data_IF_385113520778
#
_entry.id   IF_385113520778
#
_cell.length_a   1.000
_cell.length_b   1.000
_cell.length_c   1.000
_cell.angle_alpha   90.00
_cell.angle_beta   90.00
_cell.angle_gamma   90.00
#
_symmetry.space_group_name_H-M   'P 1'
#
loop_
_entity.id
_entity.type
_entity.pdbx_description
1 polymer ?
#
# COMPACT_ATOMS: atom_id res chain seq x y z
N UNK A 1 5.33 -40.98 -26.46
CA UNK A 1 5.73 -39.55 -25.92
C UNK A 1 6.78 -39.62 -24.51
N UNK A 2 7.81 -38.65 -24.71
CA UNK A 2 9.17 -38.88 -23.89
C UNK A 2 8.28 -38.21 -22.19
N UNK A 3 9.00 -38.97 -21.57
CA UNK A 3 8.36 -38.86 -20.18
C UNK A 3 9.01 -37.08 -19.61
N UNK A 4 8.32 -36.37 -19.19
CA UNK A 4 8.65 -34.88 -18.76
C UNK A 4 9.51 -35.80 -16.99
N UNK A 5 10.61 -34.90 -16.84
CA UNK A 5 11.67 -34.82 -15.99
C UNK A 5 11.28 -34.17 -15.08
N UNK A 6 11.74 -34.57 -13.76
CA UNK A 6 11.65 -33.24 -12.65
C UNK A 6 13.03 -33.56 -11.98
N UNK A 7 13.65 -32.11 -11.58
CA UNK A 7 14.71 -32.38 -10.61
C UNK A 7 14.22 -31.98 -9.21
N UNK A 8 14.39 -32.58 -8.26
CA UNK A 8 14.03 -32.16 -6.79
C UNK A 8 15.36 -31.81 -6.05
N UNK A 9 15.66 -31.06 -5.31
CA UNK A 9 16.73 -30.83 -4.60
C UNK A 9 16.38 -30.11 -3.23
N UNK A 10 17.03 -30.73 -2.17
CA UNK A 10 16.59 -30.09 -0.55
C UNK A 10 17.62 -31.36 -0.02
N UNK A 11 18.12 -30.72 1.30
CA UNK A 11 18.39 -31.54 2.25
C UNK A 11 18.14 -32.51 2.60
N UNK A 12 16.70 -32.32 2.67
CA UNK A 12 16.29 -33.53 3.88
C UNK A 12 15.62 -34.82 3.12
N UNK A 13 16.37 -35.82 3.27
CA UNK A 13 16.21 -37.07 2.79
C UNK A 13 14.44 -37.28 2.41
N UNK A 14 13.73 -36.96 3.76
CA UNK A 14 12.18 -37.85 4.09
C UNK A 14 11.75 -36.88 3.16
N UNK A 15 11.96 -35.60 2.68
CA UNK A 15 11.19 -34.68 2.23
C UNK A 15 10.98 -35.03 1.04
N UNK A 16 12.40 -35.23 0.33
CA UNK A 16 12.66 -35.86 -1.23
C UNK A 16 12.29 -37.19 -0.84
N UNK A 17 11.56 -37.99 -0.32
CA UNK A 17 11.03 -39.60 -0.36
C UNK A 17 9.50 -38.98 -0.82
N UNK A 18 9.05 -38.27 0.32
CA UNK A 18 7.60 -37.84 0.22
C UNK A 18 7.10 -37.30 -1.17
N UNK A 19 7.90 -36.05 -1.92
CA UNK A 19 7.58 -35.15 -2.61
C UNK A 19 8.16 -35.94 -3.73
N UNK A 20 9.30 -37.02 -4.10
CA UNK A 20 9.17 -37.82 -5.02
C UNK A 20 7.84 -38.99 -5.31
N UNK A 21 7.31 -39.17 -4.08
CA UNK A 21 6.23 -40.15 -4.19
C UNK A 21 5.11 -39.89 -4.71
N UNK A 22 4.51 -38.04 -4.42
CA UNK A 22 3.36 -37.86 -4.75
C UNK A 22 3.36 -36.72 -6.61
N UNK A 23 4.94 -36.87 -6.97
CA UNK A 23 5.01 -36.14 -8.24
C UNK A 23 5.62 -37.53 -9.56
N UNK A 24 5.96 -38.49 -9.15
CA UNK A 24 6.61 -39.70 -9.66
C UNK A 24 5.31 -40.30 -10.34
N UNK A 25 4.90 -40.37 -11.94
CA UNK A 25 4.24 -41.00 -12.38
C UNK A 25 4.88 -41.66 -13.44
N UNK A 26 3.46 -41.91 -14.73
CA UNK A 26 4.08 -42.93 -15.85
C UNK A 26 4.43 -41.89 -16.58
N UNK A 27 4.30 -40.54 -16.73
CA UNK A 27 4.15 -39.37 -17.69
C UNK A 27 5.46 -38.72 -17.23
N UNK A 28 5.52 -38.87 -16.03
CA UNK A 28 6.67 -37.92 -14.96
C UNK A 28 7.57 -39.13 -13.98
N UNK A 29 8.80 -38.42 -14.29
CA UNK A 29 10.04 -38.86 -13.93
C UNK A 29 10.95 -37.88 -12.91
N UNK A 30 10.71 -38.43 -11.65
CA UNK A 30 11.56 -37.49 -10.69
C UNK A 30 13.03 -38.06 -10.11
N UNK A 31 14.03 -36.91 -10.11
CA UNK A 31 15.31 -37.25 -10.02
C UNK A 31 15.53 -36.31 -8.48
N UNK A 32 16.22 -36.97 -7.86
CA UNK A 32 16.64 -36.54 -6.44
C UNK A 32 17.61 -36.16 -6.04
N UNK A 33 18.38 -35.05 -5.16
CA UNK A 33 19.61 -34.63 -5.48
C UNK A 33 19.56 -33.94 -3.50
N UNK A 34 20.62 -34.00 -3.22
CA UNK A 34 20.81 -33.59 -1.56
C UNK A 34 21.44 -32.34 -1.67
N UNK A 35 22.52 -31.77 -2.49
CA UNK A 35 23.59 -30.68 -2.57
C UNK A 35 23.31 -29.69 -3.64
N UNK A 36 23.53 -28.35 -4.07
CA UNK A 36 23.65 -27.64 -5.14
C UNK A 36 24.41 -28.31 -6.20
N UNK A 37 25.66 -28.53 -5.71
CA UNK A 37 26.62 -29.59 -6.85
C UNK A 37 26.24 -30.95 -7.50
N UNK A 38 25.88 -31.49 -6.60
CA UNK A 38 25.12 -32.48 -7.38
C UNK A 38 23.77 -32.65 -8.25
N UNK A 39 23.13 -31.23 -8.09
CA UNK A 39 21.78 -30.76 -8.46
C UNK A 39 22.07 -30.47 -9.87
N UNK A 40 23.71 -29.22 -9.87
CA UNK A 40 23.88 -28.74 -11.14
C UNK A 40 24.00 -29.28 -11.88
N UNK A 41 24.55 -30.53 -11.55
CA UNK A 41 25.86 -32.25 -12.09
C UNK A 41 24.48 -32.79 -12.48
N UNK A 42 23.44 -32.97 -12.04
CA UNK A 42 22.33 -33.35 -12.31
C UNK A 42 21.65 -33.48 -13.43
N UNK A 43 21.58 -31.76 -13.38
CA UNK A 43 20.81 -30.63 -14.26
C UNK A 43 21.35 -31.10 -15.48
N UNK A 44 22.94 -30.55 -15.92
CA UNK A 44 23.00 -30.51 -17.03
C UNK A 44 23.33 -31.67 -17.83
N UNK A 45 23.11 -32.79 -17.12
CA UNK A 45 23.59 -34.13 -17.73
C UNK A 45 22.10 -34.34 -17.92
N UNK A 46 21.01 -34.17 -17.82
CA UNK A 46 19.59 -34.97 -17.53
C UNK A 46 18.49 -33.89 -18.72
N UNK A 47 19.20 -32.78 -18.46
CA UNK A 47 18.38 -31.31 -18.86
C UNK A 47 16.71 -31.47 -18.26
N UNK A 48 16.58 -31.48 -17.10
CA UNK A 48 15.36 -31.62 -16.81
C UNK A 48 13.83 -30.64 -17.01
N UNK A 49 13.24 -31.16 -17.00
CA UNK A 49 12.06 -29.74 -17.50
C UNK A 49 11.45 -28.68 -16.32
N UNK A 50 11.75 -29.25 -15.17
CA UNK A 50 11.62 -28.80 -14.09
C UNK A 50 12.44 -28.90 -13.26
N UNK A 51 12.77 -27.96 -12.22
CA UNK A 51 13.89 -28.29 -11.01
C UNK A 51 13.05 -27.19 -9.75
N UNK A 52 13.06 -28.10 -8.66
CA UNK A 52 12.67 -27.78 -7.45
C UNK A 52 13.42 -27.76 -6.40
N UNK A 53 14.51 -26.48 -5.98
CA UNK A 53 15.11 -26.37 -5.00
C UNK A 53 14.65 -25.63 -3.82
N UNK A 54 15.55 -26.29 -2.89
CA UNK A 54 15.58 -25.75 -1.56
C UNK A 54 16.11 -24.58 -1.82
N UNK A 55 16.00 -23.37 -0.85
CA UNK A 55 16.66 -22.34 -0.85
C UNK A 55 18.18 -22.28 -0.18
N UNK A 56 18.18 -22.90 1.07
CA UNK A 56 19.07 -23.45 2.03
C UNK A 56 20.03 -24.53 1.74
N UNK A 57 20.81 -24.51 0.43
CA UNK A 57 21.33 -25.69 -0.03
C UNK A 57 22.88 -25.53 0.17
N UNK A 58 23.80 -26.64 0.41
CA UNK A 58 25.50 -26.09 0.21
C UNK A 58 25.86 -26.93 -0.83
N UNK A 59 27.27 -26.51 -1.45
CA UNK A 59 27.80 -25.57 -0.89
C UNK A 59 27.53 -24.34 -1.39
N UNK A 60 26.46 -23.81 -2.13
CA UNK A 60 26.11 -23.13 -2.35
C UNK A 60 24.36 -23.49 -2.59
N UNK A 61 23.93 -21.74 -2.18
CA UNK A 61 22.07 -21.67 -2.10
C UNK A 61 21.50 -22.02 -3.04
N UNK A 62 20.15 -22.19 -3.12
CA UNK A 62 19.34 -22.44 -4.06
C UNK A 62 19.21 -21.17 -4.94
N UNK A 63 19.34 -20.26 -4.57
CA UNK A 63 19.39 -18.88 -5.51
C UNK A 63 20.74 -18.76 -6.36
N UNK A 64 21.67 -19.28 -5.98
CA UNK A 64 23.06 -19.35 -6.74
C UNK A 64 22.83 -20.49 -7.65
N UNK A 65 22.09 -21.91 -7.33
CA UNK A 65 22.13 -23.01 -8.31
C UNK A 65 21.06 -22.27 -9.41
N UNK A 66 20.22 -21.71 -9.01
CA UNK A 66 18.93 -20.74 -10.15
C UNK A 66 20.18 -19.99 -10.67
N UNK A 67 20.61 -19.38 -10.70
CA UNK A 67 21.74 -18.10 -11.25
C UNK A 67 22.73 -19.54 -12.24
N UNK A 68 22.93 -20.16 -11.83
CA UNK A 68 24.24 -20.99 -12.53
C UNK A 68 23.03 -21.99 -13.53
N UNK A 69 22.06 -22.72 -13.41
CA UNK A 69 20.98 -23.08 -14.07
C UNK A 69 20.56 -21.97 -15.28
N UNK A 70 20.14 -20.56 -14.97
CA UNK A 70 19.70 -19.79 -15.97
C UNK A 70 20.90 -19.47 -16.69
N UNK A 71 21.70 -19.22 -16.39
CA UNK A 71 23.10 -18.84 -17.31
C UNK A 71 23.29 -20.66 -18.06
N UNK A 72 22.62 -21.40 -18.00
CA UNK A 72 23.52 -22.58 -18.44
C UNK A 72 22.08 -22.70 -19.82
N UNK A 73 20.78 -22.55 -19.04
CA UNK A 73 19.56 -23.01 -19.76
C UNK A 73 18.69 -21.95 -19.69
N UNK A 74 18.69 -20.44 -20.28
CA UNK A 74 17.86 -19.39 -20.08
C UNK A 74 16.11 -19.73 -19.83
N UNK A 75 16.21 -20.83 -20.35
CA UNK A 75 14.46 -21.15 -20.58
C UNK A 75 13.98 -22.42 -19.77
N UNK A 76 14.87 -22.69 -18.48
CA UNK A 76 14.96 -23.33 -17.53
C UNK A 76 13.78 -23.01 -16.35
N UNK A 77 13.13 -24.26 -16.17
CA UNK A 77 11.86 -23.65 -15.15
C UNK A 77 12.52 -23.93 -13.64
N UNK A 78 12.48 -23.10 -12.94
CA UNK A 78 13.28 -23.48 -11.36
C UNK A 78 12.39 -23.02 -10.77
N UNK A 79 11.69 -23.77 -9.64
CA UNK A 79 10.66 -23.34 -8.50
C UNK A 79 11.70 -23.23 -7.20
N UNK A 80 11.68 -22.11 -6.54
CA UNK A 80 12.25 -22.03 -5.35
C UNK A 80 11.50 -22.75 -3.72
N UNK A 81 12.04 -23.74 -3.65
CA UNK A 81 11.39 -23.43 -1.56
C UNK A 81 12.13 -23.81 -0.82
N UNK A 82 11.31 -22.86 0.24
CA UNK A 82 12.29 -22.34 1.65
C UNK A 82 10.78 -22.58 2.64
N UNK A 83 11.68 -23.02 4.29
CA UNK A 83 10.81 -22.55 4.87
C UNK A 83 10.27 -21.41 5.98
N UNK A 84 12.03 -20.73 5.63
CA UNK A 84 11.20 -19.48 5.60
C UNK A 84 11.12 -18.36 4.31
N UNK A 85 10.12 -17.75 3.97
CA UNK A 85 10.12 -16.66 2.92
C UNK A 85 10.34 -15.31 3.25
N UNK A 86 10.96 -14.88 3.63
CA UNK A 86 11.24 -13.44 3.43
C UNK A 86 10.92 -12.58 2.62
N UNK A 87 9.99 -11.51 2.34
CA UNK A 87 9.59 -10.71 1.36
C UNK A 87 10.89 -10.45 0.31
N UNK A 88 12.07 -9.87 0.57
CA UNK A 88 13.25 -9.78 -0.23
C UNK A 88 13.61 -11.25 -0.80
N UNK A 89 13.62 -12.17 -0.44
CA UNK A 89 13.89 -13.27 -1.29
C UNK A 89 12.84 -14.22 -2.00
N UNK A 90 11.77 -13.59 -1.91
CA UNK A 90 10.42 -13.62 -3.11
C UNK A 90 11.01 -13.32 -3.97
N UNK A 91 11.05 -11.55 -3.98
CA UNK A 91 11.40 -10.92 -5.00
C UNK A 91 12.44 -11.02 -5.83
N UNK A 92 13.61 -11.12 -4.98
CA UNK A 92 14.78 -11.58 -5.45
C UNK A 92 15.00 -12.92 -6.37
N UNK A 93 14.33 -14.06 -6.07
CA UNK A 93 14.08 -15.24 -6.24
C UNK A 93 13.58 -15.05 -8.14
N UNK A 94 12.19 -14.25 -7.60
CA UNK A 94 11.64 -14.13 -9.37
C UNK A 94 12.28 -12.94 -10.05
N UNK A 95 13.02 -11.66 -9.87
CA UNK A 95 13.63 -11.27 -10.55
C UNK A 95 14.70 -12.38 -11.21
N UNK A 96 15.81 -12.87 -10.29
CA UNK A 96 16.81 -13.94 -10.98
C UNK A 96 16.09 -14.43 -11.81
N UNK A 97 14.64 -15.00 -12.43
CA UNK A 97 13.54 -15.27 -13.14
C UNK A 97 13.54 -17.04 -12.45
N UNK A 98 13.07 -16.96 -11.41
CA UNK A 98 12.48 -18.09 -10.85
C UNK A 98 11.08 -18.16 -11.65
N UNK A 99 10.56 -19.53 -11.60
CA UNK A 99 9.34 -19.71 -12.03
C UNK A 99 7.94 -19.04 -10.97
N UNK A 100 8.23 -19.68 -9.74
CA UNK A 100 7.61 -19.67 -8.99
C UNK A 100 8.82 -19.61 -7.45
N UNK A 101 7.91 -19.21 -6.10
CA UNK A 101 8.33 -19.59 -4.67
C UNK A 101 7.83 -19.86 -4.08
N UNK A 102 8.11 -21.03 -3.45
CA UNK A 102 6.88 -21.81 -2.55
C UNK A 102 7.64 -21.94 -1.20
N UNK A 103 6.30 -21.62 -0.17
CA UNK A 103 6.78 -21.88 1.32
C UNK A 103 6.81 -23.56 1.34
N UNK A 104 7.86 -23.93 2.23
CA UNK A 104 7.61 -25.62 2.41
C UNK A 104 5.99 -25.87 3.34
N UNK A 105 5.84 -25.36 3.89
CA UNK A 105 4.42 -25.23 4.97
C UNK A 105 3.16 -25.43 3.72
N UNK A 106 3.39 -24.85 2.41
CA UNK A 106 2.14 -25.18 1.31
C UNK A 106 3.06 -26.09 1.00
N UNK A 107 4.03 -26.87 0.55
CA UNK A 107 3.43 -27.97 -0.74
C UNK A 107 2.88 -29.31 -0.23
N UNK A 108 2.73 -29.71 0.98
CA UNK A 108 1.52 -30.47 1.56
C UNK A 108 0.29 -30.44 0.51
N UNK A 109 -0.05 -29.51 0.33
CA UNK A 109 -1.31 -29.01 -0.42
C UNK A 109 -1.56 -28.78 -1.96
N UNK A 110 -0.35 -28.01 -1.87
CA UNK A 110 0.00 -27.71 -3.55
C UNK A 110 1.36 -27.31 -4.24
N UNK A 111 2.06 -28.70 -3.81
CA UNK A 111 2.98 -29.07 -4.59
C UNK A 111 2.58 -29.48 -6.04
N UNK A 112 1.71 -30.83 -6.06
CA UNK A 112 1.10 -31.34 -7.17
C UNK A 112 0.71 -30.10 -8.21
N UNK A 113 -0.49 -29.66 -8.06
CA UNK A 113 -0.89 -27.76 -8.33
C UNK A 113 0.61 -27.14 -9.24
N UNK A 114 1.38 -26.81 -8.50
CA UNK A 114 2.51 -25.99 -9.06
C UNK A 114 3.92 -27.05 -9.82
N UNK A 115 3.63 -27.88 -9.35
CA UNK A 115 4.68 -28.66 -10.48
C UNK A 115 3.96 -28.82 -11.84
N UNK A 116 2.40 -29.39 -11.60
CA UNK A 116 1.81 -29.66 -13.05
C UNK A 116 1.71 -28.22 -14.09
N UNK A 117 1.63 -26.77 -13.29
CA UNK A 117 1.27 -25.92 -13.90
C UNK A 117 2.78 -25.44 -14.87
N UNK A 118 3.70 -25.81 -14.02
CA UNK A 118 5.58 -25.90 -14.37
C UNK A 118 5.42 -26.46 -15.85
N UNK A 119 5.25 -27.68 -15.61
CA UNK A 119 5.70 -28.42 -16.35
C UNK A 119 4.85 -28.83 -17.92
N UNK A 120 3.28 -27.71 -17.47
CA UNK A 120 2.95 -27.02 -18.80
C UNK A 120 3.24 -26.04 -19.42
N UNK A 121 3.92 -25.13 -18.20
CA UNK A 121 4.50 -24.15 -19.00
C UNK A 121 5.56 -24.25 -19.91
N UNK A 122 6.74 -25.65 -19.29
CA UNK A 122 7.61 -26.39 -20.02
C UNK A 122 7.01 -26.83 -21.13
N UNK A 123 6.08 -27.42 -21.32
CA UNK A 123 5.81 -27.98 -22.72
C UNK A 123 5.46 -27.06 -23.90
N UNK A 124 4.84 -25.93 -23.21
CA UNK A 124 4.30 -24.97 -23.82
C UNK A 124 5.86 -24.01 -24.91
N UNK A 125 6.69 -23.95 -23.52
CA UNK A 125 8.19 -23.08 -23.92
C UNK A 125 8.88 -23.96 -25.19
N UNK A 126 8.67 -25.29 -24.98
CA UNK A 126 9.45 -26.42 -25.67
C UNK A 126 8.83 -26.20 -27.17
N UNK A 127 7.39 -26.04 -27.32
CA UNK A 127 6.81 -25.62 -28.38
C UNK A 127 7.16 -24.42 -29.37
N UNK A 128 7.58 -23.77 -28.49
CA UNK A 128 7.22 -21.95 -28.63
C UNK A 128 8.90 -21.77 -28.92
N UNK A 129 9.92 -22.15 -28.80
CA UNK A 129 11.30 -21.66 -29.49
C UNK A 129 11.68 -20.55 -29.36
N UNK A 130 12.04 -19.62 -28.64
CA UNK A 130 12.66 -18.41 -29.01
C UNK A 130 12.36 -17.35 -27.50
N UNK A 131 13.19 -16.86 -26.73
CA UNK A 131 13.87 -15.64 -26.89
C UNK A 131 14.53 -15.38 -25.13
N UNK A 132 15.73 -14.75 -25.01
CA UNK A 132 16.26 -14.49 -23.88
C UNK A 132 16.15 -13.64 -22.98
N UNK A 133 16.51 -13.13 -22.01
CA UNK A 133 17.19 -11.96 -21.45
C UNK A 133 18.25 -12.13 -20.31
N UNK A 134 18.87 -11.16 -19.52
CA UNK A 134 20.21 -11.14 -18.86
C UNK A 134 19.87 -10.16 -17.43
N UNK A 135 20.10 -10.29 -16.33
CA UNK A 135 19.77 -9.63 -15.39
C UNK A 135 21.07 -9.83 -14.20
N UNK A 136 21.78 -8.61 -13.29
CA UNK A 136 22.53 -8.73 -11.92
C UNK A 136 22.09 -7.40 -11.36
N UNK A 137 22.31 -7.92 -10.13
CA UNK A 137 22.28 -7.33 -9.04
C UNK A 137 23.08 -6.25 -7.98
N UNK A 138 22.29 -5.71 -7.47
CA UNK A 138 22.84 -4.79 -5.96
C UNK A 138 22.15 -3.81 -5.60
N UNK A 139 22.06 -4.19 -4.39
CA UNK A 139 20.91 -3.60 -2.94
C UNK A 139 20.54 -2.48 -2.79
N UNK A 140 19.56 -2.20 -2.28
CA UNK A 140 18.87 -1.09 -1.47
C UNK A 140 17.53 -1.76 -0.48
N UNK A 141 17.49 -0.90 0.67
CA UNK A 141 16.74 -1.15 1.75
C UNK A 141 15.47 -0.01 1.54
N UNK A 142 14.48 -0.76 1.06
CA UNK A 142 13.03 -0.35 2.18
C UNK A 142 12.10 -1.51 2.45
N UNK A 143 11.79 -1.89 3.32
CA UNK A 143 11.09 -3.11 3.61
C UNK A 143 9.91 -3.39 3.62
N UNK A 144 9.06 -3.35 2.54
CA UNK A 144 7.82 -3.91 2.40
C UNK A 144 7.26 -5.36 3.14
N UNK A 145 6.91 -5.12 4.46
CA UNK A 145 6.30 -6.13 5.46
C UNK A 145 5.31 -6.71 4.99
N UNK A 146 5.31 -8.61 4.84
CA UNK A 146 4.16 -8.94 4.75
C UNK A 146 4.41 -10.61 4.61
N UNK A 147 3.64 -11.19 5.24
CA UNK A 147 3.87 -12.81 5.04
C UNK A 147 2.73 -13.33 4.66
N UNK A 148 1.76 -12.88 3.95
CA UNK A 148 0.23 -13.57 3.62
C UNK A 148 0.61 -13.68 2.37
N UNK A 149 -0.41 -14.88 1.89
CA UNK A 149 -0.63 -15.25 0.61
C UNK A 149 -0.63 -14.32 0.02
N UNK A 150 -1.52 -13.00 -0.27
CA UNK A 150 -2.08 -12.03 -0.66
C UNK A 150 -0.73 -11.55 -0.65
N UNK A 151 0.15 -11.09 0.18
CA UNK A 151 1.24 -10.18 -0.58
C UNK A 151 2.22 -10.89 -0.87
N UNK A 152 2.58 -12.34 -1.08
CA UNK A 152 3.44 -12.71 -1.70
C UNK A 152 3.17 -13.05 -3.13
N UNK A 153 1.97 -12.75 -3.89
CA UNK A 153 1.29 -12.88 -4.58
C UNK A 153 2.02 -11.35 -5.45
N UNK A 154 1.96 -10.44 -4.60
CA UNK A 154 2.61 -9.34 -4.68
C UNK A 154 4.05 -8.96 -4.81
N UNK A 155 4.70 -9.61 -4.04
CA UNK A 155 6.07 -9.99 -4.62
C UNK A 155 6.84 -10.60 -5.41
N UNK A 156 6.05 -11.50 -5.97
CA UNK A 156 5.97 -12.14 -7.61
C UNK A 156 5.70 -11.35 -8.47
N UNK A 157 4.96 -10.80 -8.72
CA UNK A 157 4.75 -9.44 -9.75
C UNK A 157 5.47 -8.42 -9.89
N UNK A 158 6.12 -7.93 -8.39
CA UNK A 158 7.05 -6.86 -8.18
C UNK A 158 8.47 -7.54 -8.96
N UNK A 159 9.02 -8.65 -8.85
CA UNK A 159 10.09 -9.36 -9.32
C UNK A 159 9.58 -9.51 -10.80
N UNK A 160 8.64 -9.94 -11.19
CA UNK A 160 8.36 -10.05 -12.57
C UNK A 160 8.76 -8.86 -13.52
N UNK A 161 7.98 -8.06 -13.10
CA UNK A 161 8.03 -6.39 -13.37
C UNK A 161 9.04 -5.50 -13.60
N UNK A 162 9.88 -5.92 -12.33
CA UNK A 162 11.03 -4.75 -12.17
C UNK A 162 11.66 -5.23 -13.21
N UNK A 163 12.34 -6.38 -14.00
CA UNK A 163 13.03 -6.00 -15.25
C UNK A 163 12.88 -5.56 -16.24
N UNK A 164 11.22 -4.90 -16.24
CA UNK A 164 10.92 -4.51 -17.71
C UNK A 164 10.52 -3.01 -17.73
N UNK A 165 10.91 -1.92 -18.68
CA UNK A 165 10.27 -0.65 -18.51
C UNK A 165 8.37 -0.75 -18.96
N UNK A 166 7.87 -1.25 -18.89
CA UNK A 166 6.01 -1.37 -19.15
C UNK A 166 6.15 -0.65 -17.91
N UNK A 167 4.80 0.68 -18.66
CA UNK A 167 4.23 1.11 -17.43
C UNK A 167 3.62 -0.19 -16.17
N UNK A 168 3.75 0.71 -14.92
CA UNK A 168 2.78 -0.49 -13.94
C UNK A 168 1.95 0.13 -13.12
N UNK A 169 0.78 -0.19 -13.26
CA UNK A 169 -0.39 0.53 -12.67
C UNK A 169 -0.76 -0.39 -11.20
N UNK A 170 -0.87 0.77 -9.96
CA UNK A 170 -1.08 -0.43 -8.87
C UNK A 170 -2.18 0.08 -8.29
N UNK A 171 -3.06 -0.81 -8.05
CA UNK A 171 -4.61 -0.55 -7.16
C UNK A 171 -4.38 -0.90 -6.09
N UNK A 172 -5.13 -0.75 -5.56
CA UNK A 172 -5.74 -0.21 -4.15
C UNK A 172 -6.33 0.25 -2.97
N UNK A 173 -7.17 0.05 -1.63
CA UNK A 173 -7.18 1.01 -1.34
C UNK A 173 -6.24 2.21 -0.22
N UNK A 174 -6.84 3.34 -0.08
CA UNK A 174 -6.09 4.24 0.54
C UNK A 174 -5.05 3.45 2.19
N UNK A 175 -3.70 4.17 1.65
CA UNK A 175 -3.24 3.47 2.84
C UNK A 175 -2.99 1.92 3.10
N UNK A 176 -3.31 1.16 1.96
CA UNK A 176 -2.79 -0.12 1.99
C UNK A 176 -0.82 -0.33 1.73
N UNK A 177 -0.22 1.23 1.24
CA UNK A 177 1.39 0.62 0.86
C UNK A 177 1.24 0.68 -0.67
N UNK A 178 0.63 1.50 -1.74
CA UNK A 178 1.03 1.55 -3.09
C UNK A 178 2.23 2.28 -3.30
N UNK A 179 2.71 3.17 -2.50
CA UNK A 179 4.16 4.05 -2.78
C UNK A 179 5.08 3.09 -2.49
N UNK A 180 4.77 1.98 -1.40
CA UNK A 180 6.52 1.53 -0.74
C UNK A 180 6.17 0.05 -2.04
N UNK A 181 5.05 -0.19 -2.67
CA UNK A 181 5.37 -1.26 -4.10
C UNK A 181 6.17 -0.63 -4.95
N UNK A 182 5.46 0.87 -5.21
CA UNK A 182 6.52 1.60 -6.51
C UNK A 182 8.23 2.06 -6.07
N UNK A 183 8.27 1.90 -4.72
CA UNK A 183 9.35 2.15 -4.50
C UNK A 183 10.15 0.58 -4.89
N UNK A 184 9.81 -0.39 -4.04
CA UNK A 184 10.08 -2.09 -4.62
C UNK A 184 10.52 -2.03 -5.61
N UNK A 185 9.02 -2.23 -6.80
CA UNK A 185 9.42 -1.51 -8.66
C UNK A 185 11.07 -1.15 -8.66
N UNK A 186 10.78 0.12 -8.33
CA UNK A 186 11.81 0.56 -8.65
C UNK A 186 13.58 0.35 -8.25
N UNK A 187 13.51 -0.04 -6.91
CA UNK A 187 14.60 -0.46 -6.54
C UNK A 187 15.29 -1.89 -6.85
N UNK A 188 14.23 -2.70 -7.31
CA UNK A 188 14.74 -3.78 -8.11
C UNK A 188 14.44 -4.00 -9.58
N UNK A 189 14.24 -2.75 -10.23
CA UNK A 189 14.51 -2.09 -11.68
C UNK A 189 15.62 -2.11 -12.17
N UNK A 190 16.49 -2.17 -13.42
CA UNK A 190 16.98 -1.67 -13.83
C UNK A 190 17.81 -0.40 -13.94
N UNK A 191 16.44 0.84 -12.98
CA UNK A 191 16.92 1.90 -12.57
C UNK A 191 16.97 2.35 -11.50
N UNK A 192 17.22 1.18 -11.00
CA UNK A 192 17.57 1.28 -9.53
C UNK A 192 18.44 2.43 -8.86
N UNK A 193 19.11 2.38 -9.78
CA UNK A 193 20.63 3.54 -9.65
C UNK A 193 20.18 5.05 -10.11
N UNK A 194 18.84 5.01 -10.72
CA UNK A 194 18.32 6.58 -10.95
C UNK A 194 17.79 7.06 -9.95
N UNK A 195 17.10 8.40 -10.69
CA UNK A 195 16.02 8.59 -9.59
C UNK A 195 14.77 8.51 -9.65
N UNK A 196 14.28 8.20 -8.78
CA UNK A 196 12.75 7.84 -8.38
C UNK A 196 11.75 9.23 -7.53
N UNK A 197 11.68 9.75 -8.32
CA UNK A 197 10.56 10.59 -8.21
C UNK A 197 9.09 10.34 -7.65
N UNK A 198 8.23 10.79 -7.11
CA UNK A 198 7.40 10.99 -6.68
C UNK A 198 6.15 12.23 -6.64
N UNK A 199 4.49 12.16 -7.01
CA UNK A 199 3.90 13.03 -6.85
C UNK A 199 2.59 12.44 -6.90
N UNK A 200 2.51 12.88 -5.87
CA UNK A 200 0.16 13.06 -5.61
C UNK A 200 -0.57 13.89 -6.13
N UNK A 201 -1.12 13.51 -7.32
CA UNK A 201 -1.86 14.11 -7.66
C UNK A 201 -2.60 14.63 -7.41
N UNK A 202 -3.52 14.24 -6.36
CA UNK A 202 -4.28 14.93 -5.20
C UNK A 202 -4.14 15.81 -4.45
N UNK A 203 -3.08 16.13 -3.86
CA UNK A 203 -2.38 16.79 -3.08
C UNK A 203 -2.16 18.02 -3.92
N UNK A 204 -2.00 18.12 -4.91
CA UNK A 204 -1.62 19.22 -5.88
C UNK A 204 -3.12 20.04 -6.64
N UNK A 205 -3.15 21.42 -6.36
CA UNK A 205 -4.23 21.86 -6.75
C UNK A 205 -3.97 22.05 -8.57
N UNK A 206 -4.99 21.66 -9.27
CA UNK A 206 -5.65 21.02 -10.57
C UNK A 206 -4.83 22.18 -11.52
N UNK A 207 -4.54 23.42 -11.49
CA UNK A 207 -3.67 24.95 -11.91
C UNK A 207 -2.76 24.71 -11.94
N UNK A 208 -1.63 23.74 -10.61
CA UNK A 208 -0.56 23.92 -10.72
C UNK A 208 0.32 22.20 -11.07
N UNK A 209 -0.87 21.49 -11.13
CA UNK A 209 -0.32 20.09 -11.29
C UNK A 209 0.03 19.97 -12.65
N UNK A 210 -0.19 20.65 -13.35
CA UNK A 210 0.37 20.78 -14.97
C UNK A 210 2.06 21.07 -14.72
N UNK A 211 2.09 22.24 -14.08
CA UNK A 211 3.29 23.30 -14.16
C UNK A 211 4.33 22.13 -12.83
N UNK A 212 3.77 21.41 -11.97
CA UNK A 212 4.52 20.55 -11.47
C UNK A 212 5.23 19.64 -12.17
N UNK A 213 4.39 18.98 -13.12
CA UNK A 213 4.77 17.49 -13.78
C UNK A 213 5.67 18.23 -15.09
N UNK A 214 5.15 19.08 -16.07
CA UNK A 214 5.92 19.51 -17.16
C UNK A 214 6.97 20.71 -17.05
N UNK A 215 6.90 21.54 -15.84
CA UNK A 215 7.58 22.71 -15.77
C UNK A 215 6.78 23.80 -16.29
N UNK A 216 7.84 25.12 -16.18
CA UNK A 216 6.87 26.10 -16.92
C UNK A 216 8.39 26.89 -17.52
N UNK A 217 7.69 28.38 -18.15
CA UNK A 217 8.73 28.95 -18.83
C UNK A 217 8.38 30.25 -18.02
N UNK A 218 9.19 31.35 -17.98
CA UNK A 218 8.89 32.73 -17.78
C UNK A 218 7.56 33.58 -18.31
N UNK A 219 6.63 33.76 -17.52
CA UNK A 219 5.35 34.38 -17.83
C UNK A 219 4.69 33.57 -18.36
N UNK A 220 4.39 32.19 -18.00
CA UNK A 220 3.62 31.72 -18.51
C UNK A 220 2.42 31.32 -18.13
N UNK A 221 2.01 31.95 -17.05
CA UNK A 221 0.67 32.38 -15.92
C UNK A 221 1.15 33.82 -15.15
N UNK A 222 0.11 34.20 -14.34
CA UNK A 222 0.51 34.82 -13.30
C UNK A 222 0.72 34.29 -11.93
N UNK A 223 2.14 35.04 -11.51
CA UNK A 223 3.21 34.02 -10.51
C UNK A 223 4.18 33.02 -10.98
N UNK A 224 4.72 33.76 -12.41
CA UNK A 224 5.51 32.49 -13.30
C UNK A 224 6.59 33.69 -13.56
N UNK A 225 7.89 33.93 -12.26
CA UNK A 225 8.57 35.06 -12.22
C UNK A 225 9.68 34.45 -13.24
N UNK A 226 10.03 33.14 -12.86
CA UNK A 226 11.21 32.72 -13.23
C UNK A 226 10.72 31.19 -14.03
N UNK A 227 11.89 30.79 -14.67
CA UNK A 227 11.15 29.38 -15.50
C UNK A 227 11.60 28.29 -14.36
N UNK A 228 10.73 26.78 -14.19
CA UNK A 228 10.66 26.10 -13.43
C UNK A 228 10.93 24.66 -14.65
N UNK A 229 11.82 23.73 -13.73
CA UNK A 229 11.96 22.47 -14.53
C UNK A 229 11.08 21.34 -13.43
N UNK A 230 10.49 21.08 -14.63
CA UNK A 230 8.97 19.79 -14.04
C UNK A 230 9.37 18.27 -14.26
N UNK A 231 8.74 17.52 -13.47
CA UNK A 231 9.03 16.49 -12.69
C UNK A 231 9.59 15.17 -14.04
N UNK A 232 9.00 15.17 -15.07
CA UNK A 232 9.34 14.85 -16.24
C UNK A 232 10.59 14.74 -16.89
N UNK A 233 11.40 16.58 -16.57
CA UNK A 233 12.58 16.07 -16.55
C UNK A 233 13.48 16.26 -15.85
N UNK A 234 12.65 15.89 -14.55
CA UNK A 234 13.86 15.87 -13.50
C UNK A 234 13.96 14.11 -12.99
N UNK A 235 12.98 13.61 -13.68
CA UNK A 235 13.25 12.11 -13.51
C UNK A 235 13.64 11.44 -15.00
N UNK A 236 14.13 11.97 -15.94
CA UNK A 236 14.78 11.50 -17.18
C UNK A 236 15.66 10.31 -17.12
N UNK A 237 15.97 9.37 -17.29
CA UNK A 237 16.50 7.66 -17.48
C UNK A 237 15.66 7.41 -16.16
N UNK A 238 14.83 8.10 -15.10
CA UNK A 238 14.77 7.43 -14.10
C UNK A 238 13.42 6.70 -13.64
N UNK A 239 12.52 7.36 -12.83
CA UNK A 239 11.01 6.79 -12.55
C UNK A 239 10.27 7.51 -12.13
N UNK A 240 9.36 8.08 -12.53
CA UNK A 240 8.15 8.74 -11.50
C UNK A 240 6.98 7.98 -11.47
N UNK A 241 7.02 8.39 -10.12
CA UNK A 241 5.45 7.71 -9.68
C UNK A 241 4.45 8.90 -9.36
N UNK A 242 3.62 8.28 -10.39
CA UNK A 242 2.08 9.13 -9.79
C UNK A 242 1.10 8.44 -9.20
N UNK A 243 0.45 8.80 -8.10
CA UNK A 243 -0.33 8.61 -7.05
C UNK A 243 -1.33 9.20 -7.34
N UNK A 244 -2.16 8.38 -6.71
CA UNK A 244 -4.07 9.01 -7.21
C UNK A 244 -3.89 9.16 -8.66
N UNK A 245 -3.59 8.82 -9.45
CA UNK A 245 -3.80 8.86 -11.06
C UNK A 245 -5.30 9.04 -11.40
N UNK A 246 -6.02 8.91 -10.98
CA UNK A 246 -7.62 9.03 -11.02
C UNK A 246 -7.85 10.59 -10.59
N UNK A 247 -7.48 10.41 -9.79
CA UNK A 247 -7.46 12.44 -9.94
C UNK A 247 -7.01 13.63 -10.79
N UNK A 248 -6.42 12.88 -11.30
CA UNK A 248 -5.82 13.95 -12.68
C UNK A 248 -6.85 14.96 -13.39
N UNK A 249 -6.56 16.01 -14.09
CA UNK A 249 -7.48 17.01 -14.95
C UNK A 249 -7.21 16.30 -16.03
N UNK A 250 -8.45 16.33 -16.87
CA UNK A 250 -8.65 15.77 -18.71
C UNK A 250 -7.52 16.65 -18.91
N UNK A 251 -7.04 17.53 -19.07
CA UNK A 251 -5.69 18.33 -20.01
C UNK A 251 -5.12 17.98 -19.74
N UNK A 252 -4.26 17.61 -18.19
CA UNK A 252 -2.83 17.47 -17.90
C UNK A 252 -3.07 15.64 -18.61
N UNK A 253 -4.10 14.62 -18.58
CA UNK A 253 -4.18 13.56 -18.72
C UNK A 253 -3.53 13.15 -20.31
N UNK A 254 -3.96 14.24 -21.27
CA UNK A 254 -3.70 14.21 -22.74
C UNK A 254 -1.85 14.85 -23.20
N UNK A 255 -1.55 15.15 -22.41
CA UNK A 255 -0.20 15.84 -22.53
C UNK A 255 0.76 14.68 -21.82
N UNK A 256 0.09 13.85 -20.67
CA UNK A 256 0.97 12.58 -20.47
C UNK A 256 1.04 11.29 -21.10
N UNK A 257 0.15 11.27 -21.80
CA UNK A 257 -0.64 10.22 -22.73
C UNK A 257 0.84 10.38 -24.20
N UNK A 258 0.60 11.85 -24.35
CA UNK A 258 1.93 12.19 -25.63
C UNK A 258 3.39 11.83 -24.81
N UNK A 259 3.69 11.95 -23.79
CA UNK A 259 4.97 11.51 -23.36
C UNK A 259 5.09 10.03 -23.15
N UNK A 260 3.70 8.90 -22.71
CA UNK A 260 3.80 7.76 -23.01
C UNK A 260 4.19 7.11 -24.36
N UNK A 261 3.78 8.10 -25.14
CA UNK A 261 3.65 7.58 -26.93
C UNK A 261 4.58 7.71 -27.47
N UNK A 262 5.21 8.99 -27.35
CA UNK A 262 6.35 9.99 -27.90
C UNK A 262 7.40 9.73 -27.67
N UNK A 263 7.73 10.19 -26.24
CA UNK A 263 8.94 10.58 -25.45
C UNK A 263 8.72 12.59 -25.31
N UNK A 264 7.57 13.09 -25.44
CA UNK A 264 8.01 13.79 -26.18
C UNK A 264 7.21 15.18 -24.85
N UNK A 265 7.65 16.70 -24.89
CA UNK A 265 6.70 17.14 -24.19
C UNK A 265 7.04 18.92 -24.54
N UNK A 266 6.44 19.64 -23.91
CA UNK A 266 6.62 21.00 -23.97
C UNK A 266 5.97 22.05 -22.16
N UNK A 267 7.13 22.57 -21.95
CA UNK A 267 6.91 23.44 -21.02
C UNK A 267 5.60 23.77 -21.01
N UNK A 268 4.91 24.82 -19.67
CA UNK A 268 3.15 25.44 -19.67
C UNK A 268 4.41 26.70 -20.43
N UNK A 269 3.53 27.49 -21.39
CA UNK A 269 3.75 28.40 -21.89
C UNK A 269 5.08 28.57 -22.76
N UNK A 270 5.73 27.51 -22.91
CA UNK A 270 6.93 26.97 -23.83
C UNK A 270 6.50 26.30 -25.51
N UNK A 271 7.07 26.74 -26.29
CA UNK A 271 6.93 25.89 -27.99
C UNK A 271 8.17 24.57 -27.78
N UNK A 272 9.19 24.45 -26.99
CA UNK A 272 10.46 24.03 -27.26
C UNK A 272 9.74 22.75 -26.71
N UNK A 273 9.94 21.89 -27.73
CA UNK A 273 9.70 20.49 -27.54
C UNK A 273 10.86 19.61 -26.91
N UNK A 274 10.72 18.92 -25.80
CA UNK A 274 11.61 18.60 -24.89
C UNK A 274 11.13 16.78 -25.33
N UNK A 275 12.44 16.04 -25.02
CA UNK A 275 13.09 14.69 -24.89
C UNK A 275 12.59 13.78 -23.40
N UNK A 276 12.14 13.33 -22.97
CA UNK A 276 12.47 12.48 -21.74
C UNK A 276 12.23 10.82 -22.08
N UNK A 277 13.03 9.72 -21.35
CA UNK A 277 13.17 8.55 -21.24
C UNK A 277 12.90 8.20 -19.72
N UNK A 278 11.52 8.44 -19.50
CA UNK A 278 10.77 8.24 -17.67
C UNK A 278 10.26 6.99 -17.71
N UNK A 279 10.39 6.39 -16.90
CA UNK A 279 9.53 4.33 -16.55
C UNK A 279 8.64 5.26 -15.77
N UNK A 280 7.21 4.88 -16.22
CA UNK A 280 6.00 5.53 -15.26
C UNK A 280 5.29 4.33 -14.77
N UNK A 281 5.12 4.50 -13.41
CA UNK A 281 4.53 3.85 -12.12
C UNK A 281 3.72 4.79 -11.88
N UNK A 282 1.92 4.06 -11.70
CA UNK A 282 0.68 4.81 -11.39
C UNK A 282 -0.23 4.25 -10.37
N UNK A 283 -0.95 4.62 -9.71
CA UNK A 283 -1.15 4.59 -8.09
C UNK A 283 -2.78 4.44 -8.44
N UNK A 284 -3.51 3.80 -8.08
CA UNK A 284 -4.90 4.85 -7.83
C UNK A 284 -5.96 3.48 -6.84
N UNK A 285 -6.91 4.29 -6.05
CA UNK A 285 -7.67 3.67 -5.30
C UNK A 285 -9.28 3.76 -6.01
N UNK A 286 -9.55 4.50 -6.99
CA UNK A 286 -10.61 4.79 -8.03
C UNK A 286 -10.22 3.23 -8.87
N UNK A 287 -11.51 2.79 -9.03
CA UNK A 287 -11.92 2.28 -10.67
C UNK A 287 -11.88 2.63 -11.56
N UNK A 288 -10.70 3.00 -12.56
CA UNK A 288 -10.36 3.89 -13.54
C UNK A 288 -11.64 3.29 -14.53
N UNK A 289 -11.68 2.17 -14.82
CA UNK A 289 -12.88 1.84 -15.63
C UNK A 289 -14.25 2.16 -15.47
N UNK A 290 -14.78 3.04 -14.11
CA UNK A 290 -15.74 3.39 -13.85
C UNK A 290 -15.41 4.77 -14.36
N UNK A 291 -14.57 5.65 -13.94
CA UNK A 291 -14.00 6.86 -14.51
C UNK A 291 -13.71 7.27 -15.88
N UNK A 292 -13.45 6.33 -16.61
CA UNK A 292 -13.81 6.17 -18.15
C UNK A 292 -15.32 6.40 -18.80
N UNK A 293 -15.89 5.54 -17.61
CA UNK A 293 -17.71 5.32 -18.34
C UNK A 293 -17.95 6.90 -17.95
N UNK A 294 -17.67 7.19 -17.41
CA UNK A 294 -18.28 8.79 -16.36
C UNK A 294 -17.35 9.94 -17.38
N UNK A 295 -15.97 9.59 -18.17
CA UNK A 295 -15.56 10.66 -18.79
C UNK A 295 -14.73 11.05 -18.13
N UNK A 296 -14.56 11.27 -16.86
CA UNK A 296 -13.75 12.12 -16.16
C UNK A 296 -12.30 10.92 -15.76
N UNK A 297 -11.66 10.60 -16.79
CA UNK A 297 -10.72 9.47 -17.10
C UNK A 297 -10.64 9.38 -18.90
N UNK A 298 -9.35 9.13 -19.46
CA UNK A 298 -9.42 9.00 -20.57
C UNK A 298 -9.43 7.57 -20.97
N UNK A 299 -9.93 6.77 -22.02
CA UNK A 299 -9.58 5.55 -22.35
C UNK A 299 -8.51 5.79 -23.04
N UNK A 300 -7.75 6.39 -23.93
CA UNK A 300 -6.47 5.67 -24.47
C UNK A 300 -5.49 6.18 -23.44
N UNK A 301 -5.34 6.75 -22.46
CA UNK A 301 -4.82 7.18 -21.51
C UNK A 301 -4.62 6.04 -20.81
N UNK A 302 -6.19 5.10 -19.89
CA UNK A 302 -6.33 3.88 -19.76
C UNK A 302 -5.67 2.85 -19.91
N UNK A 303 -5.14 2.46 -21.35
CA UNK A 303 -5.03 1.41 -22.25
C UNK A 303 -3.46 1.72 -22.17
N UNK A 304 -2.78 2.98 -22.74
CA UNK A 304 -1.20 3.17 -22.23
C UNK A 304 -1.02 2.78 -21.17
N UNK A 305 -1.56 3.24 -19.63
CA UNK A 305 -1.43 2.53 -18.51
C UNK A 305 -1.44 1.30 -17.79
N UNK A 306 -2.53 0.90 -18.53
CA UNK A 306 -3.04 -0.20 -17.79
C UNK A 306 -2.05 -1.75 -18.54
N UNK A 307 -0.79 -1.91 -18.60
CA UNK A 307 0.05 -2.64 -19.66
C UNK A 307 0.05 -3.83 -18.97
N UNK A 308 0.40 -3.47 -16.88
CA UNK A 308 0.65 -4.35 -16.15
C UNK A 308 -0.45 -3.84 -14.89
N UNK A 309 -0.61 -4.85 -14.13
CA UNK A 309 -1.80 -4.31 -12.91
C UNK A 309 -0.90 -5.36 -11.82
N UNK A 310 -0.43 -3.91 -10.77
CA UNK A 310 -0.31 -5.24 -9.74
C UNK A 310 -1.63 -4.54 -8.61
N UNK A 311 -2.29 -5.38 -7.91
CA UNK A 311 -3.48 -5.14 -6.85
C UNK A 311 -2.81 -5.69 -5.58
N UNK A 312 -2.81 -4.38 -4.55
CA UNK A 312 -2.29 -4.35 -3.31
C UNK A 312 -3.96 -4.79 -2.51
N UNK A 313 -3.69 -5.87 -1.53
CA UNK A 313 -4.47 -6.18 -0.88
C UNK A 313 -5.43 -5.39 -0.22
N UNK A 314 -6.79 -4.78 1.14
CA UNK A 314 -6.82 -4.42 1.38
C UNK A 314 -6.47 -5.28 3.39
N UNK A 315 -5.97 -4.19 4.15
CA UNK A 315 -4.87 -5.25 5.32
C UNK A 315 -6.43 -6.19 5.80
N UNK A 316 -7.42 -5.89 6.23
CA UNK A 316 -8.43 -6.88 6.71
C UNK A 316 -8.43 -8.13 5.76
N UNK A 317 -7.93 -8.57 4.15
CA UNK A 317 -7.81 -9.38 3.67
C UNK A 317 -6.26 -10.20 4.18
N UNK A 318 -5.94 -9.74 4.79
CA UNK A 318 -4.11 -10.11 5.40
C UNK A 318 -3.90 -10.16 6.51
N UNK A 319 -4.84 -10.63 7.08
CA UNK A 319 -4.87 -10.38 9.03
C UNK A 319 -3.57 -11.15 9.44
N UNK A 320 -2.95 -12.23 8.61
CA UNK A 320 -1.39 -12.26 8.94
C UNK A 320 -0.52 -11.50 9.15
N UNK A 321 -0.42 -10.68 8.66
CA UNK A 321 0.65 -9.38 8.24
C UNK A 321 0.53 -8.39 9.75
N UNK A 322 -0.78 -8.44 10.15
CA UNK A 322 -1.70 -7.25 11.50
C UNK A 322 -0.41 -7.20 12.31
N UNK A 323 -0.30 -8.21 12.90
CA UNK A 323 0.69 -8.55 13.90
C UNK A 323 1.85 -8.32 13.47
N UNK A 324 2.24 -8.83 12.45
CA UNK A 324 4.31 -8.45 11.99
C UNK A 324 4.20 -7.14 12.04
N UNK A 325 3.24 -6.43 11.13
CA UNK A 325 3.34 -4.96 10.95
C UNK A 325 3.13 -3.92 12.24
N UNK A 326 2.28 -4.57 13.09
CA UNK A 326 2.65 -3.61 14.35
C UNK A 326 3.53 -4.12 15.18
N UNK A 327 4.22 -4.78 15.58
CA UNK A 327 5.56 -5.23 15.85
C UNK A 327 6.70 -4.14 15.40
N UNK A 328 6.55 -4.62 13.84
CA UNK A 328 7.19 -3.64 12.68
C UNK A 328 7.45 -2.19 13.54
N UNK A 329 6.03 -1.45 13.16
CA UNK A 329 6.35 0.01 13.64
C UNK A 329 6.97 0.21 15.27
N UNK A 330 6.87 -0.50 16.11
CA UNK A 330 7.03 -0.52 17.58
C UNK A 330 8.37 -0.59 17.33
N UNK A 331 8.45 -1.58 16.99
CA UNK A 331 10.30 -1.56 16.43
C UNK A 331 10.80 0.50 15.87
N UNK A 332 10.44 0.50 14.73
CA UNK A 332 11.04 1.68 13.76
C UNK A 332 10.77 2.66 14.31
N UNK A 333 9.83 2.91 16.04
CA UNK A 333 9.20 3.95 16.75
C UNK A 333 10.25 4.21 18.10
N UNK A 334 10.78 2.90 18.68
CA UNK A 334 11.49 2.52 19.22
C UNK A 334 12.94 3.30 19.08
N UNK A 335 13.22 2.77 17.57
CA UNK A 335 14.70 3.53 16.84
C UNK A 335 14.75 4.74 17.30
N UNK A 336 13.53 5.48 16.27
CA UNK A 336 13.60 6.60 15.65
C UNK A 336 13.52 7.50 17.81
N UNK A 337 12.67 7.18 18.34
CA UNK A 337 12.72 7.75 19.71
C UNK A 337 13.60 7.45 20.56
N UNK A 338 14.34 6.26 20.17
CA UNK A 338 15.65 6.29 21.17
C UNK A 338 14.74 5.76 22.90
N UNK A 339 13.71 4.84 22.83
CA UNK A 339 12.60 4.61 23.97
C UNK A 339 12.89 2.96 23.93
N UNK A 340 12.87 2.64 25.45
CA UNK A 340 12.10 1.00 25.48
C UNK A 340 11.15 0.40 24.44
N UNK A 341 11.91 -0.64 23.53
CA UNK A 341 10.89 -1.60 22.75
C UNK A 341 9.24 -1.84 23.43
N UNK A 342 8.21 -1.50 23.08
CA UNK A 342 7.20 -2.07 23.64
C UNK A 342 6.70 -2.99 23.07
N UNK A 343 6.17 -4.63 23.72
CA UNK A 343 5.94 -5.50 23.59
C UNK A 343 4.36 -5.52 23.12
N UNK A 344 3.84 -6.09 22.32
CA UNK A 344 2.19 -6.24 22.20
C UNK A 344 2.02 -7.60 23.58
N UNK A 345 0.91 -7.19 23.98
CA UNK A 345 0.21 -9.02 24.56
C UNK A 345 -0.85 -9.62 23.43
N UNK A 346 -0.73 -10.96 24.08
CA UNK A 346 -1.60 -11.59 22.96
C UNK A 346 -3.12 -11.25 22.63
N UNK A 347 -3.74 -10.67 23.80
CA UNK A 347 -5.20 -10.07 24.03
C UNK A 347 -5.25 -8.85 23.23
N UNK A 348 -4.12 -7.91 22.77
CA UNK A 348 -4.07 -6.41 22.33
C UNK A 348 -3.75 -7.17 20.33
N UNK A 349 -2.93 -8.14 20.20
CA UNK A 349 -3.15 -8.75 19.13
C UNK A 349 -4.08 -8.95 18.18
N UNK A 350 -4.95 -10.24 19.36
CA UNK A 350 -6.07 -10.42 18.61
C UNK A 350 -7.16 -9.51 18.38
N UNK A 351 -7.33 -8.31 19.10
CA UNK A 351 -8.15 -7.59 19.33
C UNK A 351 -7.84 -6.72 17.93
N UNK A 352 -6.85 -6.30 17.61
CA UNK A 352 -6.40 -5.66 16.28
C UNK A 352 -6.47 -6.75 14.70
N UNK A 353 -6.30 -8.08 14.79
CA UNK A 353 -6.57 -8.99 13.92
C UNK A 353 -7.91 -8.59 13.75
N UNK A 354 -8.62 -8.75 14.45
CA UNK A 354 -10.51 -8.70 14.69
C UNK A 354 -10.76 -7.41 14.16
N UNK A 355 -10.08 -6.02 14.11
CA UNK A 355 -10.43 -4.94 13.70
C UNK A 355 -10.14 -4.62 11.74
N UNK A 356 -11.22 -4.13 11.30
CA UNK A 356 -11.50 -4.05 9.81
C UNK A 356 -10.41 -3.27 9.18
N UNK A 357 -9.66 -2.19 9.90
CA UNK A 357 -8.84 -1.35 9.11
C UNK A 357 -9.12 -0.95 8.27
N UNK A 358 -10.24 0.25 8.14
CA UNK A 358 -11.03 0.80 7.41
C UNK A 358 -9.88 1.74 6.53
N UNK A 359 -8.46 2.48 7.14
CA UNK A 359 -7.62 3.13 6.48
C UNK A 359 -6.28 2.17 6.36
N UNK A 360 -6.57 1.32 6.29
CA UNK A 360 -5.15 0.42 6.22
C UNK A 360 -4.16 0.39 7.20
N UNK A 361 -2.99 0.43 6.46
CA UNK A 361 -1.53 0.19 7.14
C UNK A 361 -1.32 1.56 7.97
N UNK A 362 -1.84 2.54 7.08
CA UNK A 362 -1.60 3.95 7.59
C UNK A 362 -2.25 4.43 8.99
N UNK A 363 -3.53 3.58 8.99
CA UNK A 363 -4.62 3.56 10.30
C UNK A 363 -3.73 2.77 11.52
N UNK A 364 -3.30 1.68 10.87
CA UNK A 364 -2.09 0.52 11.57
C UNK A 364 -1.16 1.38 12.14
N UNK A 365 -0.22 2.48 11.54
CA UNK A 365 1.40 3.02 12.30
C UNK A 365 0.24 3.68 12.70
N UNK A 366 -0.49 4.79 12.84
CA UNK A 366 -0.69 5.87 13.04
C UNK A 366 -1.52 5.54 14.98
N UNK A 367 -1.44 4.13 14.56
CA UNK A 367 -2.52 3.93 15.83
C UNK A 367 -1.58 3.34 16.83
N UNK A 368 -0.89 2.62 15.80
CA UNK A 368 0.61 2.09 16.91
C UNK A 368 1.77 3.35 17.92
N UNK A 369 1.49 4.54 16.93
CA UNK A 369 2.06 5.81 17.34
C UNK A 369 1.65 6.34 18.55
N UNK A 370 0.07 6.70 18.48
CA UNK A 370 -0.57 7.13 19.75
C UNK A 370 -0.56 5.76 20.71
N UNK A 371 -0.73 4.67 20.41
CA UNK A 371 -0.43 3.76 21.71
C UNK A 371 0.82 4.00 22.49
N UNK A 372 1.89 3.88 21.38
CA UNK A 372 3.50 4.35 22.20
C UNK A 372 3.53 5.23 22.84
N UNK A 373 2.72 6.22 22.95
CA UNK A 373 2.74 7.91 23.46
C UNK A 373 2.07 7.55 24.69
N UNK A 374 0.92 6.78 24.61
CA UNK A 374 -0.07 6.53 25.97
C UNK A 374 0.06 5.37 26.80
N UNK A 375 1.55 4.79 26.25
CA UNK A 375 1.62 3.71 26.98
C UNK A 375 2.23 3.73 28.62
N UNK A 376 1.93 3.38 29.49
CA UNK A 376 2.77 3.63 30.91
C UNK A 376 3.32 2.36 31.24
N UNK A 377 3.63 1.24 30.53
CA UNK A 377 4.16 0.31 30.60
C UNK A 377 5.10 -0.38 29.49
N UNK A 378 5.92 -1.29 29.97
CA UNK A 378 6.59 -1.62 28.32
C UNK A 378 6.44 -2.71 27.45
N UNK A 379 4.29 -2.91 27.99
CA UNK A 379 3.54 -4.32 27.56
C UNK A 379 2.06 -3.01 27.01
N UNK A 380 2.00 -3.06 25.65
CA UNK A 380 0.40 -2.80 25.58
C UNK A 380 -0.63 -3.63 25.41
N UNK A 381 -1.28 -3.63 26.22
CA UNK A 381 -2.69 -4.32 26.56
C UNK A 381 -3.71 -3.49 25.51
N UNK A 382 -4.93 -4.28 25.81
CA UNK A 382 -6.50 -3.80 24.81
C UNK A 382 -6.74 -2.14 24.85
N UNK A 383 -6.46 -1.81 26.10
CA UNK A 383 -6.97 -0.57 26.63
C UNK A 383 -6.12 0.55 25.87
N UNK A 384 -4.77 0.21 25.36
CA UNK A 384 -3.59 0.91 25.40
C UNK A 384 -4.11 1.54 23.51
N UNK A 385 -4.51 0.58 23.20
CA UNK A 385 -5.03 0.46 21.61
C UNK A 385 -6.05 1.02 20.93
N UNK A 386 -5.81 2.31 20.50
CA UNK A 386 -6.80 3.36 21.04
C UNK A 386 -7.64 2.72 19.03
N UNK A 387 -8.43 1.83 18.75
CA UNK A 387 -9.03 1.84 17.51
C UNK A 387 -10.68 2.74 17.66
N UNK A 388 -10.80 3.11 16.62
CA UNK A 388 -11.87 2.99 15.99
C UNK A 388 -12.11 4.82 15.89
N UNK A 389 -11.33 5.27 16.48
CA UNK A 389 -10.93 6.75 16.45
C UNK A 389 -10.07 7.13 15.08
N UNK A 390 -11.17 7.81 14.13
CA UNK A 390 -10.32 8.49 12.93
C UNK A 390 -10.58 9.86 13.37
N UNK A 391 -8.94 9.59 12.71
CA UNK A 391 -8.26 11.07 12.65
C UNK A 391 -8.88 11.65 11.97
N UNK A 392 -10.25 12.59 12.10
CA UNK A 392 -10.39 13.63 11.42
C UNK A 392 -8.48 14.42 11.58
N UNK A 393 -7.94 14.96 10.80
CA UNK A 393 -6.59 15.43 10.40
C UNK A 393 -6.28 16.12 11.70
N UNK A 394 -5.13 16.24 12.60
CA UNK A 394 -4.98 17.13 13.73
C UNK A 394 -4.47 18.45 12.70
N UNK A 395 -5.63 19.46 12.99
CA UNK A 395 -4.92 20.48 12.65
C UNK A 395 -4.07 20.87 13.93
N UNK A 396 -2.65 21.74 13.72
CA UNK A 396 -1.38 21.79 14.67
C UNK A 396 -2.39 22.31 15.84
N UNK A 397 -2.47 21.49 17.06
CA UNK A 397 -3.12 21.56 18.60
C UNK A 397 -1.97 22.27 18.98
N UNK A 398 -2.17 24.10 19.11
CA UNK A 398 -2.03 25.17 19.57
C UNK A 398 -2.72 24.76 20.72
N UNK A 399 -2.27 24.67 21.76
CA UNK A 399 -2.60 24.45 22.93
C UNK A 399 -4.00 24.47 23.61
N UNK A 400 -4.02 23.45 24.25
CA UNK A 400 -5.19 23.46 25.59
C UNK A 400 -6.84 23.84 25.09
N UNK A 401 -7.15 23.01 24.37
CA UNK A 401 -8.93 23.61 24.07
C UNK A 401 -9.89 22.51 24.28
N UNK A 402 -9.50 21.99 25.74
CA UNK A 402 -11.03 20.95 26.85
C UNK A 402 -11.98 21.76 27.15
N UNK A 403 -11.87 23.37 26.78
CA UNK A 403 -12.52 24.26 27.58
C UNK A 403 -14.20 24.53 26.76
N UNK A 404 -14.35 25.60 26.82
CA UNK A 404 -15.84 26.23 26.36
C UNK A 404 -15.99 26.69 24.96
N UNK A 405 -15.03 26.24 23.87
CA UNK A 405 -14.62 26.49 22.40
C UNK A 405 -14.72 25.30 21.81
N UNK A 406 -14.04 24.08 22.38
CA UNK A 406 -14.42 22.95 21.79
C UNK A 406 -16.09 22.07 21.75
N UNK A 407 -16.46 22.68 23.43
CA UNK A 407 -17.73 22.49 23.14
C UNK A 407 -18.49 22.82 22.49
N UNK A 408 -18.22 24.34 22.33
CA UNK A 408 -19.33 25.75 21.24
C UNK A 408 -19.13 25.10 19.87
N UNK A 409 -17.53 24.44 19.06
CA UNK A 409 -17.62 23.88 17.98
C UNK A 409 -18.38 22.55 17.92
N UNK A 410 -18.83 21.79 18.75
CA UNK A 410 -19.31 20.54 18.57
C UNK A 410 -20.83 21.05 18.45
N UNK A 411 -21.48 21.72 19.59
CA UNK A 411 -22.44 22.17 19.75
C UNK A 411 -23.27 22.87 18.11
N UNK A 412 -22.02 23.76 17.42
CA UNK A 412 -22.36 24.38 16.87
C UNK A 412 -22.42 23.43 14.93
N UNK A 413 -21.45 22.47 15.13
CA UNK A 413 -21.94 21.37 13.82
C UNK A 413 -22.87 20.34 14.28
N UNK A 414 -23.48 19.70 14.97
CA UNK A 414 -24.23 19.01 15.45
C UNK A 414 -25.88 19.95 14.80
N UNK A 415 -25.87 21.20 15.25
CA UNK A 415 -26.69 22.40 14.91
C UNK A 415 -26.87 22.47 13.12
N UNK A 416 -25.72 22.33 12.83
CA UNK A 416 -25.98 22.61 11.31
C UNK A 416 -26.11 21.07 10.25
N UNK A 417 -26.12 19.95 11.37
CA UNK A 417 -26.66 18.82 10.70
C UNK A 417 -28.00 18.48 10.57
N UNK A 418 -28.46 19.40 11.80
CA UNK A 418 -30.59 19.56 12.05
C UNK A 418 -30.87 20.21 11.76
N UNK A 419 -31.57 20.65 10.55
CA UNK A 419 -32.14 21.99 9.98
C UNK A 419 -33.14 22.11 10.94
N UNK A 420 -33.70 21.09 11.68
CA UNK A 420 -34.58 21.53 12.14
C UNK A 420 -34.68 22.78 13.26
N UNK A 421 -33.74 22.98 14.19
CA UNK A 421 -33.99 23.50 15.33
C UNK A 421 -33.40 25.24 14.90
N UNK A 422 -34.03 25.65 15.13
CA UNK A 422 -33.42 27.25 15.56
C UNK A 422 -32.58 27.34 16.83
N UNK A 423 -31.22 27.48 16.25
CA UNK A 423 -30.25 27.07 17.19
C UNK A 423 -30.05 28.70 17.90
N UNK A 424 -30.25 29.50 18.09
CA UNK A 424 -30.18 30.58 19.30
C UNK A 424 -31.10 30.79 20.17
N UNK A 425 -32.43 30.46 19.75
CA UNK A 425 -33.59 30.46 20.74
C UNK A 425 -33.56 28.49 21.43
N UNK A 426 -33.24 27.75 20.91
CA UNK A 426 -32.93 26.75 21.26
C UNK A 426 -31.78 26.80 22.47
N UNK A 427 -30.62 27.41 22.29
CA UNK A 427 -29.53 27.91 23.21
C UNK A 427 -29.93 28.46 24.41
N UNK A 428 -30.70 29.75 24.37
CA UNK A 428 -31.21 30.15 25.27
C UNK A 428 -32.06 29.80 26.22
N UNK A 429 -32.89 28.89 25.70
CA UNK A 429 -33.91 28.01 26.18
C UNK A 429 -32.80 27.38 27.43
N UNK A 430 -32.08 26.55 26.52
CA UNK A 430 -31.65 25.07 27.25
C UNK A 430 -30.96 25.54 28.49
N UNK A 431 -29.68 26.80 28.19
CA UNK A 431 -28.90 27.65 29.02
C UNK A 431 -29.82 27.97 30.16
N UNK A 432 -30.54 28.54 29.63
CA UNK A 432 -31.69 29.60 30.61
C UNK A 432 -32.30 28.29 32.04
N UNK A 433 -32.84 26.55 31.74
CA UNK A 433 -32.93 25.95 32.22
C UNK A 433 -32.08 25.30 33.39
N UNK A 434 -30.67 25.27 32.50
CA UNK A 434 -29.73 24.59 32.79
C UNK A 434 -29.40 25.56 34.26
N UNK A 435 -29.00 27.03 33.84
CA UNK A 435 -28.91 27.81 34.97
C UNK A 435 -30.13 27.38 36.10
N UNK A 436 -30.98 27.75 36.00
CA UNK A 436 -32.10 27.99 37.17
C UNK A 436 -31.88 26.26 37.80
N UNK A 437 -32.13 25.30 37.35
CA UNK A 437 -31.71 23.89 37.84
C UNK A 437 -30.50 23.52 38.96
N UNK A 438 -29.00 24.25 38.55
CA UNK A 438 -27.59 24.27 39.23
C UNK A 438 -27.72 25.22 40.15
N UNK A 439 -28.64 26.53 40.35
CA UNK A 439 -28.87 27.40 40.90
C UNK A 439 -29.79 27.33 42.20
N UNK A 440 -30.46 26.03 42.21
CA UNK A 440 -31.88 25.94 42.91
C UNK A 440 -33.08 27.09 42.93
N UNK A 441 -32.84 27.53 41.59
CA UNK A 441 -34.23 28.15 41.03
C UNK A 441 -34.00 29.91 42.03
N UNK A 442 -32.85 29.80 42.05
CA UNK A 442 -32.30 31.23 42.41
C UNK A 442 -32.39 31.75 41.27
N UNK A 443 -33.72 32.74 41.00
CA UNK A 443 -33.33 33.47 39.64
C UNK A 443 -32.00 34.88 39.32
N UNK A 444 -31.19 35.39 40.93
CA UNK A 444 -30.40 36.39 40.72
C UNK A 444 -28.92 35.56 40.49
N UNK A 445 -28.71 34.52 41.45
CA UNK A 445 -27.80 33.59 41.08
C UNK A 445 -27.65 33.12 39.88
N UNK A 446 -28.82 32.89 38.89
CA UNK A 446 -28.95 32.34 37.37
C UNK A 446 -28.72 33.64 36.69
N UNK A 447 -29.17 34.71 37.09
CA UNK A 447 -29.20 35.52 36.16
C UNK A 447 -27.10 35.94 36.06
N UNK A 448 -27.05 35.89 37.12
CA UNK A 448 -25.29 36.47 37.43
C UNK A 448 -24.54 35.27 36.64
N UNK A 449 -24.75 33.99 36.75
CA UNK A 449 -24.41 32.95 35.95
C UNK A 449 -24.02 33.17 34.73
N UNK A 450 -25.25 33.35 33.65
CA UNK A 450 -25.64 33.80 32.37
C UNK A 450 -24.99 34.97 32.19
N UNK A 451 -24.37 35.84 33.15
CA UNK A 451 -24.24 37.16 32.47
C UNK A 451 -25.03 37.93 31.88
N UNK A 452 -26.21 38.25 32.22
CA UNK A 452 -27.52 38.89 32.14
C UNK A 452 -28.24 39.42 33.28
N UNK A 453 -29.08 40.60 32.96
CA UNK A 453 -29.62 41.21 33.91
C UNK A 453 -31.26 40.63 34.55
N UNK A 454 -31.34 40.54 36.37
CA UNK A 454 -32.76 39.66 36.61
C UNK A 454 -33.66 39.91 35.80
N UNK A 455 -34.21 40.78 35.42
CA UNK A 455 -35.15 41.61 34.37
C UNK A 455 -35.36 40.39 33.06
N UNK A 456 -34.23 40.35 32.46
CA UNK A 456 -34.09 39.49 31.29
C UNK A 456 -34.38 38.42 31.58
N UNK A 457 -33.27 37.32 32.42
CA UNK A 457 -33.90 36.30 32.78
C UNK A 457 -35.37 35.79 33.24
N UNK A 458 -35.74 36.97 33.77
CA UNK A 458 -37.56 36.28 34.13
C UNK A 458 -38.11 36.68 32.45
N UNK A 459 -37.97 37.58 31.69
CA UNK A 459 -38.78 37.56 30.58
C UNK A 459 -38.52 36.71 29.82
N UNK A 460 -37.43 35.50 29.87
CA UNK A 460 -36.54 34.45 29.12
C UNK A 460 -37.55 33.36 29.75
N UNK A 461 -37.82 32.95 31.02
CA UNK A 461 -38.51 32.53 31.51
C UNK A 461 -40.43 32.37 31.29
N UNK A 462 -40.73 33.74 31.33
CA UNK A 462 -42.34 33.75 31.05
C UNK A 462 -42.14 33.72 28.85
N UNK A 463 -41.18 33.57 28.43
CA UNK A 463 -41.47 33.41 27.16
C UNK A 463 -41.11 31.69 26.90
N UNK A 464 -40.54 31.05 27.82
CA UNK A 464 -39.97 29.85 27.71
C UNK A 464 -41.42 28.68 28.60
N UNK A 465 -41.99 29.62 29.26
CA UNK A 465 -43.26 28.91 29.91
C UNK A 465 -44.71 28.90 29.50
N UNK A 466 -44.95 29.92 28.61
CA UNK A 466 -45.89 30.29 28.23
C UNK A 466 -46.78 29.56 26.89
N UNK A 467 -46.63 28.01 27.22
CA UNK A 467 -47.90 27.53 26.64
C UNK A 467 -48.55 26.74 27.70
N UNK A 468 -49.15 26.87 28.41
CA UNK A 468 -50.30 26.21 28.88
C UNK A 468 -51.47 26.71 30.00
N UNK A 469 -52.29 27.50 30.06
CA UNK A 469 -53.60 27.84 30.67
C UNK A 469 -54.39 28.83 29.91
N UNK A 470 -54.65 28.54 28.82
CA UNK A 470 -56.04 29.73 28.41
C UNK A 470 -57.18 28.52 27.27
N UNK A 471 -57.67 27.81 28.08
CA UNK A 471 -58.87 26.76 27.10
C UNK A 471 -59.38 26.59 28.70
N UNK A 472 -60.35 27.21 29.92
CA UNK A 472 -61.51 26.57 30.64
C UNK A 472 -61.99 28.11 30.94
N UNK A 473 -62.79 28.56 30.59
CA UNK A 473 -64.08 29.07 30.91
C UNK A 473 -64.84 29.87 29.63
#
# INVERSE_FOLDING_TARGET
>A
MSKQSILLVDRETDFLEWAKNQLDSSTTKVITETSADAAYRSFSLNTPDLVITEMNLHPFTGMELLARIRKHSPNALVIITSAFGTTQNVIEAMKMGAFDFVRKEQLPFNLKIVADSALQAAAELKAANTFKPLLTVEQHREDIVGVSDAMQQVFKMIGRVAGSDAPVMITGESGSGKELVARAIHNYSTRSGRSFLAINCAAIPDNLLESELFGHEKGAFTGAHSQRIGRFEQSDNGTLFLDEIGEMPLQVQSKILRVLQEGEFSRVGGNQTLRTDVRIVCATNKHLEEEVAKKNFREDLFYRLNVVRVHLPPLRSRQEDIRLLAEYFLQKISHQKHRPLLKLSEEAAKLMEAYPWPGNVRELENTMQRASVLATADVLLPKDIPLGQISTTPEPVTGDSGGVEGAIQTLFRAALEDSTVELLPWLEKEFTQRAMSHTGNNQVRAAKLLGITRATLRKRLERNGGTDDSEAE
#
